data_IF_949626117190
#
_entry.id   IF_949626117190
#
_cell.length_a   1.000
_cell.length_b   1.000
_cell.length_c   1.000
_cell.angle_alpha   90.00
_cell.angle_beta   90.00
_cell.angle_gamma   90.00
#
_symmetry.space_group_name_H-M   'P 1'
#
loop_
_entity.id
_entity.type
_entity.pdbx_description
1 polymer ?
#
# COMPACT_ATOMS: atom_id res chain seq x y z
N UNK A 1 -19.75 6.49 -6.50
CA UNK A 1 -19.99 6.10 -4.84
C UNK A 1 -19.65 4.33 -4.67
N UNK A 2 -19.97 4.12 -5.23
CA UNK A 2 -20.46 2.23 -5.17
C UNK A 2 -18.52 1.71 -5.19
N UNK A 3 -17.40 2.77 -4.90
CA UNK A 3 -16.14 1.72 -4.61
C UNK A 3 -16.03 1.90 -2.78
N UNK A 4 -16.77 2.76 -2.33
CA UNK A 4 -17.04 3.12 -0.56
C UNK A 4 -17.85 2.32 -0.06
N UNK A 5 -18.53 1.58 -0.99
CA UNK A 5 -19.56 0.54 -0.54
C UNK A 5 -19.25 -1.07 0.36
N UNK A 6 -17.78 -0.81 -0.28
CA UNK A 6 -17.21 -2.14 0.67
C UNK A 6 -16.34 -2.28 0.73
N UNK A 7 -15.82 -1.75 2.15
CA UNK A 7 -14.19 -1.58 2.79
C UNK A 7 -13.02 -2.11 2.00
N UNK A 8 -13.21 -3.26 1.96
CA UNK A 8 -11.88 -3.95 1.27
C UNK A 8 -11.56 -3.69 0.06
N UNK A 9 -12.51 -3.40 -0.87
CA UNK A 9 -12.28 -2.72 -2.18
C UNK A 9 -11.84 -2.02 -2.76
N UNK A 10 -11.15 -0.82 -1.78
CA UNK A 10 -10.62 0.04 -2.11
C UNK A 10 -8.88 -0.02 -2.02
N UNK A 11 -8.76 -1.12 -0.94
CA UNK A 11 -7.19 -1.38 -0.58
C UNK A 11 -6.66 -2.39 -1.88
N UNK A 12 -7.86 -3.15 -2.05
CA UNK A 12 -7.52 -4.53 -3.40
C UNK A 12 -7.35 -3.34 -4.77
N UNK A 13 -8.17 -2.26 -4.96
CA UNK A 13 -8.18 -1.69 -5.88
C UNK A 13 -6.61 -0.83 -6.02
N UNK A 14 -6.52 -0.22 -5.04
CA UNK A 14 -4.86 0.63 -5.13
C UNK A 14 -3.92 -0.65 -4.89
N UNK A 15 -3.66 -1.94 -4.22
CA UNK A 15 -2.86 -2.41 -4.59
C UNK A 15 -2.79 -2.59 -6.26
N UNK A 16 -3.88 -3.04 -6.55
CA UNK A 16 -3.89 -4.31 -8.03
C UNK A 16 -3.58 -2.74 -8.79
N UNK A 17 -4.02 -1.93 -8.88
CA UNK A 17 -3.48 -0.46 -9.85
C UNK A 17 -1.76 0.11 -9.51
N UNK A 18 -1.42 -0.38 -8.35
CA UNK A 18 0.14 0.06 -8.16
C UNK A 18 0.87 -1.18 -8.61
N UNK A 19 0.60 -2.33 -8.34
CA UNK A 19 0.93 -3.67 -9.06
C UNK A 19 1.40 -3.71 -10.55
N UNK A 20 0.38 -3.37 -11.58
CA UNK A 20 0.24 -2.82 -12.99
C UNK A 20 1.26 -1.88 -13.06
N UNK A 21 0.62 -0.86 -12.69
CA UNK A 21 1.91 0.19 -12.34
C UNK A 21 3.40 0.19 -12.44
N UNK A 22 3.50 -0.59 -11.60
CA UNK A 22 4.86 -1.04 -10.71
C UNK A 22 5.53 -1.95 -11.90
N UNK A 23 4.69 -2.56 -12.58
CA UNK A 23 5.31 -3.91 -13.52
C UNK A 23 5.42 -3.03 -14.91
N UNK A 24 4.63 -2.34 -15.41
CA UNK A 24 5.01 -1.12 -16.61
C UNK A 24 6.22 -0.76 -16.12
N UNK A 25 6.02 -0.18 -14.95
CA UNK A 25 7.44 1.23 -15.05
C UNK A 25 8.42 0.03 -15.26
N UNK A 26 8.51 -0.89 -14.47
CA UNK A 26 9.60 -1.41 -13.96
C UNK A 26 10.39 -2.57 -15.56
N UNK A 27 8.78 -2.86 -16.09
CA UNK A 27 9.17 -3.74 -17.54
C UNK A 27 9.28 -2.46 -18.68
N UNK A 28 8.84 -1.28 -18.66
CA UNK A 28 9.58 -0.03 -19.67
C UNK A 28 11.13 0.05 -19.36
N UNK A 29 11.93 0.25 -17.78
CA UNK A 29 12.83 0.35 -17.55
C UNK A 29 13.85 -0.65 -18.60
N UNK A 30 13.47 -1.95 -18.09
CA UNK A 30 14.02 -3.24 -18.53
C UNK A 30 14.54 -3.05 -20.26
N UNK A 31 13.19 -2.87 -20.40
CA UNK A 31 13.16 -2.67 -22.32
C UNK A 31 14.24 -1.34 -22.93
N UNK A 32 14.25 0.11 -21.71
CA UNK A 32 14.97 0.73 -22.21
C UNK A 32 16.47 0.20 -22.19
N UNK A 33 16.71 -0.19 -21.09
CA UNK A 33 18.15 -0.94 -20.94
C UNK A 33 18.19 -1.62 -21.80
N UNK A 34 17.58 -2.74 -22.27
CA UNK A 34 17.79 -4.18 -23.71
C UNK A 34 17.89 -3.53 -25.22
N UNK A 35 17.53 -2.03 -25.04
CA UNK A 35 17.76 -1.41 -26.10
C UNK A 35 18.72 -0.22 -26.53
N UNK A 36 19.32 -0.06 -25.09
CA UNK A 36 20.69 0.83 -24.79
C UNK A 36 20.26 2.30 -25.08
N UNK A 37 18.79 2.79 -24.40
CA UNK A 37 18.57 3.99 -24.05
C UNK A 37 18.55 3.83 -22.99
N UNK A 38 19.10 5.68 -22.87
CA UNK A 38 19.21 6.33 -21.49
C UNK A 38 17.74 6.34 -20.87
N UNK A 39 18.12 5.90 -19.57
CA UNK A 39 17.59 5.48 -18.88
C UNK A 39 17.34 7.03 -17.94
N UNK A 40 15.73 6.65 -17.18
CA UNK A 40 15.54 8.18 -16.56
C UNK A 40 16.58 7.93 -15.40
N UNK A 41 17.25 9.48 -15.03
CA UNK A 41 18.15 9.78 -13.81
C UNK A 41 17.83 8.81 -12.62
N UNK A 42 18.22 8.33 -11.55
CA UNK A 42 17.97 7.74 -10.41
C UNK A 42 18.77 8.26 -9.34
N UNK A 43 18.01 8.57 -8.16
CA UNK A 43 18.38 8.99 -6.82
C UNK A 43 18.55 8.43 -6.12
N UNK A 44 17.68 7.40 -6.52
CA UNK A 44 17.34 5.87 -5.29
C UNK A 44 17.99 4.74 -5.88
N UNK A 45 18.94 3.76 -5.73
CA UNK A 45 19.12 2.61 -6.17
C UNK A 45 18.08 1.93 -6.90
N UNK A 46 18.03 1.41 -8.49
CA UNK A 46 16.75 0.99 -8.83
C UNK A 46 16.06 -0.36 -8.06
N UNK A 47 17.29 -1.46 -7.44
CA UNK A 47 17.27 -2.29 -7.19
C UNK A 47 16.06 -2.08 -6.00
N UNK A 48 16.78 -1.54 -4.94
CA UNK A 48 15.44 -1.09 -3.82
C UNK A 48 14.50 -0.04 -3.91
N UNK A 49 14.50 0.80 -4.95
CA UNK A 49 13.18 1.22 -5.50
C UNK A 49 12.06 0.12 -5.89
N UNK A 50 12.32 -0.27 -6.51
CA UNK A 50 12.00 -1.47 -7.26
C UNK A 50 11.43 -2.76 -6.00
N UNK A 51 12.57 -3.32 -5.36
CA UNK A 51 12.45 -4.14 -4.26
C UNK A 51 10.99 -3.53 -3.15
N UNK A 52 11.89 -2.35 -2.96
CA UNK A 52 10.35 -1.92 -1.98
C UNK A 52 9.29 -1.72 -2.11
N UNK A 53 9.06 -1.09 -3.55
CA UNK A 53 7.16 -1.11 -4.03
C UNK A 53 6.67 -2.92 -3.97
N UNK A 54 7.72 -3.68 -4.85
CA UNK A 54 6.78 -4.99 -4.80
C UNK A 54 7.18 -6.06 -3.18
N UNK A 55 7.87 -5.87 -2.56
CA UNK A 55 8.61 -6.38 -1.46
C UNK A 55 7.51 -5.61 -0.39
N UNK A 56 7.21 -4.58 0.23
CA UNK A 56 6.89 -3.91 0.91
C UNK A 56 5.42 -3.61 0.40
N UNK A 57 5.27 -2.22 -0.37
CA UNK A 57 4.35 -1.76 -1.01
C UNK A 57 3.01 -2.36 -1.50
N UNK A 58 3.20 -3.36 -2.40
CA UNK A 58 2.22 -3.89 -2.70
C UNK A 58 1.54 -4.63 -1.91
N UNK A 59 2.29 -5.64 -1.55
CA UNK A 59 1.39 -6.59 -0.02
C UNK A 59 0.60 -5.48 0.68
N UNK A 60 1.90 -4.43 1.31
CA UNK A 60 0.70 -4.35 2.91
C UNK A 60 -0.46 -4.08 2.04
N UNK A 61 -1.09 -3.46 0.88
CA UNK A 61 -2.20 -3.00 0.67
C UNK A 61 -3.31 -4.02 0.68
N UNK A 62 -2.67 -5.61 0.09
CA UNK A 62 -3.38 -6.48 -0.11
C UNK A 62 -3.49 -7.04 1.29
N UNK A 63 -2.55 -6.78 2.12
CA UNK A 63 -2.93 -6.98 3.47
C UNK A 63 -3.96 -6.22 4.52
N UNK A 64 -3.95 -4.93 4.34
CA UNK A 64 -5.00 -4.17 4.38
C UNK A 64 -6.51 -4.65 3.76
N UNK A 65 -6.54 -4.71 2.69
CA UNK A 65 -8.03 -5.66 2.03
C UNK A 65 -8.34 -6.76 3.08
N UNK A 66 -7.48 -7.92 2.82
CA UNK A 66 -8.08 -9.13 3.87
C UNK A 66 -7.89 -8.64 5.39
N UNK A 67 -7.12 -8.00 6.18
CA UNK A 67 -7.46 -7.88 7.43
C UNK A 67 -9.36 -7.04 6.99
N UNK A 68 -9.73 -6.37 6.25
CA UNK A 68 -10.72 -6.01 6.39
C UNK A 68 -12.29 -6.39 5.64
N UNK A 69 -11.88 -7.68 5.18
CA UNK A 69 -12.36 -8.52 4.73
C UNK A 69 -12.63 -10.17 5.86
N UNK A 70 -11.43 -10.16 6.05
CA UNK A 70 -11.46 -11.43 7.43
C UNK A 70 -11.56 -10.89 8.61
N UNK A 71 -11.05 -10.14 9.68
CA UNK A 71 -10.60 -9.70 10.98
C UNK A 71 -12.11 -9.27 11.40
N UNK A 72 -13.40 -8.84 11.06
CA UNK A 72 -14.42 -8.74 11.16
C UNK A 72 -15.48 -10.26 11.29
N UNK A 73 -15.07 -10.93 10.56
CA UNK A 73 -16.00 -11.94 10.49
C UNK A 73 -15.02 -13.02 11.27
N UNK A 74 -13.61 -13.13 11.57
CA UNK A 74 -13.33 -14.49 12.23
C UNK A 74 -13.37 -13.29 14.01
N UNK A 75 -13.64 -12.54 13.78
CA UNK A 75 -14.22 -11.71 15.56
C UNK A 75 -16.10 -11.58 15.59
N UNK A 76 -16.66 -12.04 14.34
CA UNK A 76 -17.88 -12.27 14.70
C UNK A 76 -18.79 -10.36 15.08
N UNK A 77 -17.94 -9.54 14.50
CA UNK A 77 -18.19 -8.49 14.54
C UNK A 77 -18.70 -7.32 13.27
N UNK A 78 -19.14 -6.63 12.94
CA UNK A 78 -19.70 -5.68 12.33
C UNK A 78 -18.84 -4.93 11.84
N UNK A 79 -18.75 -5.34 10.31
CA UNK A 79 -18.23 -4.51 9.05
C UNK A 79 -17.52 -3.57 9.46
N UNK A 80 -16.62 -2.86 9.62
CA UNK A 80 -16.18 -1.46 9.80
C UNK A 80 -16.81 -0.84 8.56
N UNK A 81 -17.13 1.08 9.07
CA UNK A 81 -17.29 1.88 8.03
C UNK A 81 -15.66 2.12 6.87
N UNK A 82 -16.39 1.85 5.80
CA UNK A 82 -15.41 2.33 4.52
C UNK A 82 -14.69 3.62 4.87
N UNK A 83 -15.23 4.31 5.42
CA UNK A 83 -14.46 5.93 5.98
C UNK A 83 -14.09 5.74 6.44
N UNK A 84 -13.40 4.56 7.28
CA UNK A 84 -12.37 4.43 8.29
C UNK A 84 -10.68 4.37 7.26
N UNK A 85 -11.30 3.62 6.65
CA UNK A 85 -9.86 3.09 5.42
C UNK A 85 -9.31 4.40 4.71
N UNK A 86 -10.03 5.69 4.44
CA UNK A 86 -9.95 6.62 3.53
C UNK A 86 -8.71 7.18 3.59
N UNK A 87 -8.05 7.41 5.06
CA UNK A 87 -7.28 8.66 5.40
C UNK A 87 -6.08 7.18 4.79
N UNK A 88 -5.76 6.48 5.62
CA UNK A 88 -4.71 5.20 5.58
C UNK A 88 -4.26 4.88 3.97
N UNK A 89 -5.30 5.10 3.38
CA UNK A 89 -5.25 4.58 1.76
C UNK A 89 -5.14 5.48 0.72
N UNK A 90 -5.37 6.76 1.48
CA UNK A 90 -4.60 8.18 0.94
C UNK A 90 -3.16 8.43 1.02
N UNK A 91 -2.67 7.58 2.06
CA UNK A 91 -1.12 8.14 2.83
C UNK A 91 -0.65 7.08 2.34
N UNK A 92 -1.59 5.82 2.35
CA UNK A 92 -0.24 4.51 1.30
C UNK A 92 -0.03 5.00 -0.04
N UNK A 93 -1.25 5.80 -0.77
CA UNK A 93 -0.90 5.42 -2.25
C UNK A 93 -0.45 7.11 -2.40
N UNK A 94 -0.90 7.79 -1.49
CA UNK A 94 0.47 9.06 -2.05
C UNK A 94 1.57 9.07 -1.48
N UNK A 95 2.03 7.99 -0.17
CA UNK A 95 3.37 8.02 0.03
C UNK A 95 3.94 6.70 -0.91
N UNK A 96 3.33 5.73 -1.30
CA UNK A 96 4.16 4.87 -2.63
C UNK A 96 4.75 5.39 -4.24
N UNK A 97 2.94 6.56 -4.54
CA UNK A 97 3.52 7.43 -5.79
C UNK A 97 4.81 8.29 -5.36
N UNK A 98 5.05 8.94 -4.02
CA UNK A 98 6.22 10.17 -3.63
C UNK A 98 7.15 8.87 -3.73
N UNK A 99 7.09 7.80 -3.30
CA UNK A 99 8.58 6.90 -2.90
C UNK A 99 8.93 6.60 -5.24
N UNK A 100 7.85 6.09 -5.23
CA UNK A 100 8.16 6.05 -6.99
C UNK A 100 9.03 7.02 -7.56
N UNK A 101 8.08 8.24 -7.69
CA UNK A 101 8.79 9.73 -8.56
C UNK A 101 9.87 10.00 -7.59
N UNK A 102 10.07 10.20 -6.17
CA UNK A 102 11.71 10.53 -5.85
C UNK A 102 12.58 9.60 -6.06
N UNK A 103 12.63 8.25 -6.81
CA UNK A 103 13.35 7.57 -6.63
C UNK A 103 14.62 8.43 -8.06
N UNK A 104 13.38 8.94 -8.85
CA UNK A 104 13.91 9.54 -10.07
C UNK A 104 14.18 10.70 -9.84
N UNK A 105 13.29 12.05 -8.90
CA UNK A 105 13.65 13.18 -8.85
C UNK A 105 14.88 13.44 -7.69
N UNK A 106 14.05 13.27 -6.05
CA UNK A 106 14.65 13.65 -5.35
C UNK A 106 14.76 12.63 -4.27
N UNK A 107 16.13 11.71 -3.43
CA UNK A 107 15.57 11.20 -2.28
C UNK A 107 14.51 11.59 -1.53
N UNK A 108 15.32 12.81 -0.72
CA UNK A 108 14.44 13.18 0.59
C UNK A 108 12.85 13.30 -0.13
N UNK A 109 12.31 13.82 -1.08
CA UNK A 109 10.82 12.93 -1.80
C UNK A 109 10.34 11.23 -1.36
N UNK A 110 11.77 10.85 -1.78
CA UNK A 110 11.55 9.23 -1.65
C UNK A 110 11.62 8.90 -0.22
N UNK A 111 12.47 9.24 0.77
CA UNK A 111 11.97 9.26 2.31
C UNK A 111 10.47 9.53 2.64
N UNK A 112 10.27 11.12 2.66
CA UNK A 112 9.08 11.13 3.18
C UNK A 112 7.64 10.50 2.46
N UNK A 113 7.87 10.25 1.56
CA UNK A 113 6.96 9.12 0.50
C UNK A 113 6.75 7.68 1.56
N UNK A 114 7.99 7.35 1.37
CA UNK A 114 8.21 6.41 2.80
C UNK A 114 7.83 6.57 3.77
N UNK A 115 7.83 7.44 4.90
CA UNK A 115 7.55 7.82 5.82
C UNK A 115 5.82 8.28 5.92
N UNK A 116 5.46 8.70 4.69
CA UNK A 116 4.14 9.09 4.59
C UNK A 116 3.14 7.55 4.44
N UNK A 117 3.44 6.57 3.30
CA UNK A 117 3.23 5.02 3.78
C UNK A 117 3.49 4.55 5.05
N UNK A 118 4.40 4.33 5.88
CA UNK A 118 4.46 3.69 6.89
C UNK A 118 3.47 4.29 8.12
N UNK A 119 3.26 5.42 8.21
CA UNK A 119 2.00 6.56 8.79
C UNK A 119 1.05 5.82 8.27
N UNK A 120 0.74 5.46 7.15
CA UNK A 120 -0.54 4.69 6.57
C UNK A 120 -0.47 3.55 7.25
N UNK A 121 0.24 2.82 6.91
CA UNK A 121 0.10 1.38 7.06
C UNK A 121 0.15 1.18 9.05
N UNK A 122 0.70 2.06 9.64
CA UNK A 122 0.28 1.72 11.02
C UNK A 122 -1.27 2.30 11.43
N UNK A 123 -1.82 3.20 11.01
CA UNK A 123 -3.09 3.70 11.28
C UNK A 123 -4.17 2.35 10.92
N UNK A 124 -3.72 1.63 9.24
CA UNK A 124 -4.32 0.43 9.32
C UNK A 124 -4.14 -0.82 10.21
N UNK A 125 -2.77 -0.70 10.77
CA UNK A 125 -2.55 -1.90 12.03
C UNK A 125 -2.94 -1.45 13.31
N UNK A 126 -3.17 -0.18 13.51
CA UNK A 126 -4.01 -0.02 14.81
C UNK A 126 -5.45 0.42 14.85
N UNK A 127 -6.16 0.45 13.51
CA UNK A 127 -7.38 0.07 13.92
C UNK A 127 -7.92 -1.24 13.70
N UNK A 128 -7.00 -2.07 13.05
CA UNK A 128 -7.51 -3.64 13.38
C UNK A 128 -7.10 -4.14 14.77
N UNK A 129 -5.91 -3.82 15.28
CA UNK A 129 -5.89 -3.78 16.96
C UNK A 129 -7.17 -3.25 18.00
N UNK A 130 -7.71 -1.95 17.89
CA UNK A 130 -8.80 -1.40 18.11
C UNK A 130 -9.95 -2.62 18.24
N UNK A 131 -10.32 -2.95 16.70
CA UNK A 131 -10.98 -3.93 16.70
C UNK A 131 -10.70 -5.26 17.31
N UNK A 132 -9.21 -5.61 17.81
CA UNK A 132 -9.33 -7.02 18.53
C UNK A 132 -9.44 -7.05 19.85
N UNK A 133 -8.60 -5.75 20.56
CA UNK A 133 -9.25 -4.89 22.17
C UNK A 133 -10.88 -5.05 22.27
N UNK A 134 -11.86 -4.37 21.09
CA UNK A 134 -13.08 -4.11 21.43
C UNK A 134 -13.56 -5.62 21.51
N UNK A 135 -13.06 -6.77 21.44
CA UNK A 135 -13.77 -8.09 21.16
C UNK A 135 -13.28 -9.11 22.50
N UNK A 136 -14.03 -8.95 23.27
CA UNK A 136 -13.69 -9.74 24.71
C UNK A 136 -13.65 -11.46 24.41
N UNK A 137 -14.40 -11.77 22.93
CA UNK A 137 -15.18 -13.41 23.03
C UNK A 137 -13.66 -13.64 22.21
N UNK A 138 -12.56 -14.02 22.77
CA UNK A 138 -11.68 -14.96 22.34
C UNK A 138 -11.79 -15.88 23.15
N UNK A 139 -12.03 -16.93 22.92
CA UNK A 139 -12.05 -18.05 23.96
C UNK A 139 -10.64 -18.68 23.50
N UNK A 140 -10.23 -18.89 25.22
CA UNK A 140 -8.80 -19.26 25.59
C UNK A 140 -8.64 -20.74 24.56
N UNK A 141 -7.46 -20.75 24.07
CA UNK A 141 -7.35 -22.29 22.87
C UNK A 141 -6.37 -22.28 24.57
#
# INVERSE_FOLDING_TARGET
MALLATPHRLPFLLGSLGLVLTALWWGALLLARAAGVALLPWTVAPSLAHGLLLGLGLPAFFAAGALWLLLPRWLGQPVLPAGAMRLPMAMMGAGWLAVAVGAHAARPLAALGLATAAVGLALVVGLAGLLLVDNPAAPER
#
